data_IF_576480615577
#
_entry.id   IF_576480615577
#
_cell.length_a   1.000
_cell.length_b   1.000
_cell.length_c   1.000
_cell.angle_alpha   90.00
_cell.angle_beta   90.00
_cell.angle_gamma   90.00
#
_symmetry.space_group_name_H-M   'P 1'
#
loop_
_entity.id
_entity.type
_entity.pdbx_description
1 polymer ?
#
# COMPACT_ATOMS: atom_id res chain seq x y z
N UNK A 1 37.21 -40.39 -10.08
CA UNK A 1 36.28 -41.31 -11.15
C UNK A 1 35.20 -41.07 -11.80
N UNK A 2 35.16 -41.30 -12.98
CA UNK A 2 34.34 -40.82 -14.68
C UNK A 2 33.30 -41.10 -14.67
N UNK A 3 32.33 -40.51 -14.25
CA UNK A 3 31.58 -41.11 -15.72
C UNK A 3 30.42 -40.20 -16.25
N UNK A 4 31.08 -40.21 -17.53
CA UNK A 4 30.65 -39.11 -18.54
C UNK A 4 29.55 -39.63 -19.70
N UNK A 5 28.72 -39.44 -19.69
CA UNK A 5 27.36 -39.15 -20.78
C UNK A 5 27.26 -38.13 -21.69
N UNK A 6 27.55 -38.82 -22.96
CA UNK A 6 27.01 -37.27 -23.92
C UNK A 6 25.71 -38.02 -24.61
N UNK A 7 25.42 -37.18 -25.78
CA UNK A 7 24.59 -37.44 -27.03
C UNK A 7 22.83 -37.15 -26.61
N UNK A 8 22.15 -36.75 -27.51
CA UNK A 8 22.47 -36.00 -28.87
C UNK A 8 21.46 -35.33 -29.37
N UNK A 9 21.41 -34.09 -29.84
CA UNK A 9 20.50 -33.42 -31.02
C UNK A 9 20.28 -34.18 -32.28
N UNK A 10 19.16 -33.85 -32.82
CA UNK A 10 19.34 -32.87 -33.61
C UNK A 10 17.51 -32.18 -34.44
N UNK A 11 18.06 -31.07 -34.97
CA UNK A 11 17.32 -29.99 -35.93
C UNK A 11 15.84 -30.73 -36.67
N UNK A 12 15.09 -29.48 -36.78
CA UNK A 12 15.02 -28.06 -37.55
C UNK A 12 13.59 -27.52 -37.88
N UNK A 13 13.57 -26.57 -38.46
CA UNK A 13 13.06 -26.00 -39.45
C UNK A 13 11.66 -24.71 -39.12
N UNK A 14 11.01 -23.76 -39.61
CA UNK A 14 11.68 -22.95 -40.85
C UNK A 14 11.06 -21.61 -40.37
N UNK A 15 11.98 -20.52 -41.02
CA UNK A 15 11.37 -19.22 -41.47
C UNK A 15 10.08 -18.80 -42.20
N UNK A 16 9.63 -17.50 -42.00
CA UNK A 16 8.63 -17.16 -42.24
C UNK A 16 8.91 -15.75 -42.05
N UNK A 17 9.33 -14.77 -43.17
CA UNK A 17 9.35 -13.21 -42.92
C UNK A 17 7.79 -12.67 -44.05
N UNK A 18 7.10 -11.27 -43.57
CA UNK A 18 6.45 -10.64 -44.10
C UNK A 18 6.71 -9.16 -43.12
N UNK A 19 7.02 -8.47 -44.17
CA UNK A 19 7.08 -7.01 -43.88
C UNK A 19 5.54 -6.28 -43.94
N UNK A 20 5.42 -4.77 -42.80
CA UNK A 20 4.37 -4.52 -42.91
C UNK A 20 4.63 -3.38 -42.32
N UNK A 21 5.48 -2.62 -43.19
CA UNK A 21 6.34 -0.92 -43.65
C UNK A 21 4.73 -0.23 -44.09
N UNK A 22 3.82 0.82 -43.53
CA UNK A 22 2.73 1.48 -43.53
C UNK A 22 3.09 2.90 -43.17
N UNK A 23 3.72 3.74 -43.99
CA UNK A 23 4.28 5.12 -43.46
C UNK A 23 3.79 5.49 -44.88
N UNK A 24 2.47 6.18 -44.96
CA UNK A 24 2.00 7.83 -45.76
C UNK A 24 1.06 8.74 -45.05
N UNK A 25 1.65 10.15 -45.49
CA UNK A 25 0.65 11.48 -44.67
C UNK A 25 -0.32 11.82 -45.28
N UNK A 26 -0.97 12.22 -45.10
CA UNK A 26 -2.09 13.04 -45.87
C UNK A 26 -1.78 14.37 -45.62
N UNK A 27 -2.01 15.22 -46.48
CA UNK A 27 -1.78 17.28 -45.73
C UNK A 27 -2.98 17.61 -45.55
N UNK A 28 -3.02 18.29 -44.88
CA UNK A 28 -4.37 19.39 -44.35
C UNK A 28 -5.68 20.01 -44.86
N UNK A 29 -6.28 19.94 -43.97
CA UNK A 29 -7.66 20.65 -43.94
C UNK A 29 -7.20 21.75 -43.01
N UNK A 30 -7.54 22.93 -42.74
CA UNK A 30 -7.37 23.50 -41.71
C UNK A 30 -9.20 23.59 -40.88
N UNK A 31 -8.92 22.65 -39.67
CA UNK A 31 -10.84 23.00 -38.90
C UNK A 31 -10.45 24.23 -38.27
N UNK A 32 -10.86 25.35 -38.22
CA UNK A 32 -11.07 26.70 -37.54
C UNK A 32 -12.01 26.41 -36.03
N UNK A 33 -11.82 26.65 -35.15
CA UNK A 33 -12.14 27.37 -33.98
C UNK A 33 -13.05 26.43 -33.14
N UNK A 34 -12.72 25.66 -32.24
CA UNK A 34 -13.32 26.01 -30.57
C UNK A 34 -12.55 25.72 -29.82
N UNK A 35 -12.02 26.80 -28.68
CA UNK A 35 -11.25 26.31 -27.27
C UNK A 35 -12.25 25.64 -26.67
N UNK A 36 -12.48 24.29 -26.57
CA UNK A 36 -12.51 23.87 -25.67
C UNK A 36 -12.14 23.84 -24.55
N UNK A 37 -12.45 24.75 -23.27
CA UNK A 37 -12.66 25.24 -22.18
C UNK A 37 -11.65 23.69 -21.57
N UNK A 38 -10.86 23.24 -21.49
CA UNK A 38 -10.43 22.49 -20.55
C UNK A 38 -10.92 22.99 -18.82
N UNK A 39 -11.99 22.99 -18.40
CA UNK A 39 -12.62 22.51 -16.79
C UNK A 39 -11.40 21.76 -16.33
N UNK A 40 -10.59 22.21 -15.91
CA UNK A 40 -9.41 21.93 -14.58
C UNK A 40 -10.47 21.33 -13.66
N UNK A 41 -10.94 20.04 -13.65
CA UNK A 41 -11.78 19.51 -12.85
C UNK A 41 -10.44 19.84 -11.57
N UNK A 42 -10.69 20.51 -10.82
CA UNK A 42 -9.60 20.64 -9.54
C UNK A 42 -9.60 18.99 -9.08
N UNK A 43 -8.18 18.49 -9.46
CA UNK A 43 -7.91 17.28 -8.73
C UNK A 43 -8.01 17.01 -7.14
N UNK A 44 -9.18 16.37 -6.73
CA UNK A 44 -9.10 16.31 -5.64
C UNK A 44 -7.85 16.12 -5.18
N UNK A 45 -7.59 16.50 -3.99
CA UNK A 45 -5.71 16.14 -3.61
C UNK A 45 -6.13 14.58 -2.72
N UNK A 46 -5.41 13.37 -3.46
CA UNK A 46 -5.44 12.30 -2.92
C UNK A 46 -5.43 11.75 -1.55
N UNK A 47 -6.69 10.86 -1.03
CA UNK A 47 -5.79 10.82 0.61
C UNK A 47 -4.72 10.42 1.11
N UNK A 48 -3.75 11.28 1.85
CA UNK A 48 -2.60 10.72 2.63
C UNK A 48 -2.81 9.75 3.85
N UNK A 49 -1.56 9.57 4.34
CA UNK A 49 -2.10 8.43 6.07
C UNK A 49 -2.37 9.86 6.86
N UNK A 50 -1.72 10.39 6.58
CA UNK A 50 -1.79 11.64 7.74
C UNK A 50 -3.55 11.92 8.11
N UNK A 51 -3.93 12.63 6.91
CA UNK A 51 -5.07 12.39 6.62
C UNK A 51 -6.09 11.77 7.04
N UNK A 52 -5.94 10.48 6.54
CA UNK A 52 -6.53 9.32 6.60
C UNK A 52 -6.73 8.93 8.68
N UNK A 53 -5.71 9.11 9.39
CA UNK A 53 -5.63 8.79 10.53
C UNK A 53 -6.30 10.11 11.37
N UNK A 54 -6.06 11.21 11.00
CA UNK A 54 -6.97 12.47 11.37
C UNK A 54 -8.68 12.09 10.97
N UNK A 55 -9.06 11.89 10.23
CA UNK A 55 -10.33 10.93 10.10
C UNK A 55 -10.71 10.15 11.07
N UNK A 56 -9.79 9.00 11.11
CA UNK A 56 -10.15 7.62 12.15
C UNK A 56 -10.42 8.38 13.29
N UNK A 57 -9.19 9.80 14.11
CA UNK A 57 -9.44 9.67 15.14
C UNK A 57 -10.67 10.90 15.68
N UNK A 58 -11.34 10.99 14.85
CA UNK A 58 -12.71 11.53 14.92
C UNK A 58 -13.72 10.31 15.76
N UNK A 59 -13.19 9.26 15.48
CA UNK A 59 -14.42 8.05 16.06
C UNK A 59 -13.38 7.55 16.93
N UNK A 60 -12.34 7.08 17.10
CA UNK A 60 -11.26 6.41 17.75
C UNK A 60 -10.47 7.44 18.56
N UNK A 61 -10.95 8.16 19.54
CA UNK A 61 -10.33 9.58 19.72
C UNK A 61 -9.45 9.05 21.14
N UNK A 62 -9.00 7.99 20.98
CA UNK A 62 -7.41 7.34 21.80
C UNK A 62 -6.62 7.24 21.08
N UNK A 63 -6.93 6.99 19.92
CA UNK A 63 -5.30 7.11 18.31
C UNK A 63 -5.03 8.48 18.36
N UNK A 64 -3.33 8.63 18.44
CA UNK A 64 -2.46 10.06 18.37
C UNK A 64 -1.31 9.63 17.38
N UNK A 65 -1.49 10.49 16.16
CA UNK A 65 -0.24 10.61 15.87
C UNK A 65 1.18 10.76 16.74
N UNK A 66 1.97 9.78 16.42
CA UNK A 66 3.57 9.96 17.13
C UNK A 66 4.31 9.92 15.72
N UNK A 67 4.13 9.70 14.45
CA UNK A 67 5.28 9.85 13.77
C UNK A 67 4.61 10.05 12.00
N UNK A 68 5.51 10.96 11.20
CA UNK A 68 4.94 10.86 9.91
C UNK A 68 6.27 9.91 9.39
N UNK A 69 6.14 8.79 8.55
CA UNK A 69 7.60 8.11 7.77
C UNK A 69 7.60 8.40 6.76
N UNK A 70 8.67 9.00 6.76
CA UNK A 70 9.79 9.29 4.87
C UNK A 70 10.31 8.00 4.61
N UNK A 71 11.24 8.00 3.50
CA UNK A 71 11.75 6.94 2.83
C UNK A 71 13.47 6.35 3.50
N UNK A 72 14.02 7.36 5.01
CA UNK A 72 14.70 7.30 5.17
C UNK A 72 14.89 6.43 6.34
N UNK A 73 13.61 6.57 6.56
CA UNK A 73 12.91 6.21 8.25
C UNK A 73 12.15 5.25 8.40
N UNK A 74 11.56 5.00 7.34
CA UNK A 74 10.92 3.99 7.38
C UNK A 74 11.75 2.40 7.29
N UNK A 75 11.24 1.55 8.39
CA UNK A 75 12.09 -0.11 9.09
C UNK A 75 11.88 -0.78 7.94
N UNK A 76 10.92 -0.68 6.73
CA UNK A 76 10.59 -1.89 5.81
C UNK A 76 11.17 -1.14 4.46
N UNK A 77 11.59 -0.15 4.31
CA UNK A 77 12.10 0.59 3.00
C UNK A 77 10.92 0.34 1.98
N UNK A 78 9.71 0.47 2.42
CA UNK A 78 9.21 0.12 1.04
C UNK A 78 8.00 1.72 0.53
N UNK A 79 8.18 2.47 1.54
CA UNK A 79 8.06 3.99 1.06
C UNK A 79 8.19 4.26 -0.32
N UNK A 80 7.17 4.65 -1.22
CA UNK A 80 7.30 5.61 -2.62
C UNK A 80 7.94 3.74 -3.68
N UNK A 81 8.39 2.95 -2.85
CA UNK A 81 8.20 2.29 -4.13
C UNK A 81 7.75 1.35 -5.26
N UNK A 82 7.13 0.93 -6.33
CA UNK A 82 6.40 0.15 -6.92
C UNK A 82 5.52 -0.68 -6.14
N UNK A 83 4.40 -0.81 -6.75
CA UNK A 83 3.52 -1.39 -5.66
C UNK A 83 3.46 -1.34 -4.05
N UNK A 84 3.98 -0.34 -3.63
CA UNK A 84 4.09 0.05 -1.95
C UNK A 84 3.35 0.87 -1.73
N UNK A 85 3.24 1.73 -0.45
CA UNK A 85 2.50 2.84 0.30
C UNK A 85 3.04 3.45 -0.27
N UNK A 86 2.39 4.72 -0.18
CA UNK A 86 2.93 6.28 -0.95
C UNK A 86 2.60 7.00 0.04
N UNK A 87 2.34 7.02 1.45
CA UNK A 87 2.36 7.71 2.50
C UNK A 87 2.00 6.41 3.77
N UNK A 88 2.84 6.48 4.52
CA UNK A 88 2.65 5.98 6.26
C UNK A 88 2.70 6.98 7.02
N UNK A 89 1.94 6.45 8.43
CA UNK A 89 1.77 7.52 10.01
C UNK A 89 1.73 6.01 10.53
N UNK A 90 2.52 6.41 11.90
CA UNK A 90 2.53 5.40 12.98
C UNK A 90 1.72 6.58 14.51
N UNK A 91 1.07 5.85 15.09
CA UNK A 91 0.11 6.05 16.07
C UNK A 91 0.08 5.36 17.38
N UNK A 92 -0.44 5.83 18.30
CA UNK A 92 -0.25 5.42 19.99
C UNK A 92 -1.92 4.85 20.20
N UNK A 93 -2.13 4.51 21.06
CA UNK A 93 -3.99 4.25 21.71
C UNK A 93 -3.67 4.15 23.27
N UNK A 94 -4.14 5.17 23.66
CA UNK A 94 -3.93 5.33 25.16
C UNK A 94 -4.54 4.37 26.00
N UNK A 95 -5.01 3.34 25.05
CA UNK A 95 -5.87 2.32 25.68
C UNK A 95 -4.94 1.01 25.89
N UNK A 96 -3.73 1.06 25.30
CA UNK A 96 -2.41 0.19 25.40
C UNK A 96 -1.72 0.48 26.94
N UNK A 97 -1.66 -0.06 27.54
CA UNK A 97 -0.25 -0.22 28.83
C UNK A 97 0.64 0.22 28.61
N UNK A 98 1.63 1.16 29.25
CA UNK A 98 2.66 0.83 29.31
C UNK A 98 3.47 0.06 29.29
N UNK A 99 3.61 -1.08 30.45
CA UNK A 99 3.63 -1.91 31.16
C UNK A 99 3.75 -3.13 29.88
N UNK A 100 3.15 -2.77 28.86
CA UNK A 100 2.64 -4.38 27.73
C UNK A 100 3.43 -3.60 26.52
N UNK A 101 4.31 -2.46 27.05
CA UNK A 101 4.52 -1.86 25.08
C UNK A 101 6.13 -1.21 25.98
N UNK A 102 7.19 -1.83 27.32
CA UNK A 102 8.43 -1.27 27.69
C UNK A 102 9.34 -1.50 26.99
N UNK A 103 9.04 -2.68 25.95
CA UNK A 103 9.99 -3.60 25.04
C UNK A 103 10.23 -2.91 23.51
N UNK A 104 8.77 -2.33 23.10
CA UNK A 104 8.69 -1.43 22.24
C UNK A 104 9.14 0.15 21.89
N UNK A 105 9.79 0.23 20.23
CA UNK A 105 10.15 1.51 20.40
C UNK A 105 9.05 2.27 19.87
N UNK A 106 9.49 3.31 19.56
CA UNK A 106 8.57 4.29 19.11
C UNK A 106 8.40 3.94 17.57
N UNK A 107 6.90 3.84 16.89
CA UNK A 107 6.56 3.75 15.34
C UNK A 107 6.40 2.55 15.07
N UNK A 108 6.88 0.90 16.74
CA UNK A 108 5.93 0.08 16.85
C UNK A 108 4.70 -0.43 16.80
N UNK A 109 3.89 -1.14 15.92
CA UNK A 109 2.65 -1.27 15.41
C UNK A 109 2.23 -1.60 17.20
N UNK A 110 2.76 -2.09 17.98
CA UNK A 110 2.14 -2.39 19.20
C UNK A 110 1.77 -1.16 20.40
N UNK A 111 2.70 -0.09 20.34
CA UNK A 111 2.03 1.02 20.59
C UNK A 111 0.54 1.37 20.27
N UNK A 112 -0.14 1.08 19.21
CA UNK A 112 -1.32 1.80 18.86
C UNK A 112 -1.42 0.46 17.37
N UNK A 113 -0.68 1.77 16.29
CA UNK A 113 -0.59 0.76 14.86
C UNK A 113 -0.66 1.70 13.95
N UNK A 114 -0.45 1.64 12.20
CA UNK A 114 0.27 2.50 11.64
C UNK A 114 -0.87 2.18 10.91
N UNK A 115 -1.15 3.59 9.75
CA UNK A 115 -1.80 3.81 8.60
C UNK A 115 -0.73 4.10 7.25
N UNK A 116 -1.37 3.09 6.20
CA UNK A 116 -0.47 2.85 4.83
C UNK A 116 -1.31 3.45 3.80
N UNK A 117 -1.14 4.11 3.22
CA UNK A 117 -1.79 4.53 1.87
C UNK A 117 -0.77 3.88 0.89
N UNK A 118 -1.61 3.51 -0.39
CA UNK A 118 -1.35 2.84 -1.66
C UNK A 118 -1.93 3.82 -2.85
N UNK A 119 -1.38 3.42 -3.83
CA UNK A 119 -2.13 4.08 -5.18
C UNK A 119 -2.89 3.43 -5.86
N UNK A 120 -3.07 1.88 -5.17
CA UNK A 120 -4.84 1.11 -5.81
C UNK A 120 -5.36 0.42 -4.28
N UNK A 121 -6.30 -0.34 -4.39
CA UNK A 121 -6.83 -0.92 -3.53
C UNK A 121 -6.34 -2.33 -3.77
N UNK A 122 -5.95 -2.76 -4.67
CA UNK A 122 -4.80 -4.42 -4.87
C UNK A 122 -3.88 -4.30 -4.24
N UNK A 123 -3.04 -3.04 -4.08
CA UNK A 123 -1.55 -3.14 -3.60
C UNK A 123 -2.18 -3.23 -2.16
N UNK A 124 -3.04 -2.74 -1.84
CA UNK A 124 -3.46 -2.37 0.00
C UNK A 124 -4.23 -3.58 0.47
N UNK A 125 -4.63 -4.89 -0.48
CA UNK A 125 -4.96 -5.79 0.15
C UNK A 125 -4.00 -6.98 -0.12
N UNK A 126 -3.15 -6.82 -1.07
CA UNK A 126 -1.93 -7.38 -1.32
C UNK A 126 -0.91 -7.20 0.15
N UNK A 127 -0.73 -6.00 0.87
CA UNK A 127 -0.02 -5.51 1.91
C UNK A 127 -0.55 -6.25 2.77
N UNK A 128 -1.63 -6.41 3.16
CA UNK A 128 -2.79 -6.79 4.43
C UNK A 128 -2.55 -8.04 4.00
N UNK A 129 -2.82 -8.76 3.09
CA UNK A 129 -2.46 -10.31 2.85
C UNK A 129 -1.42 -10.86 3.60
N UNK A 130 0.06 -10.21 2.88
CA UNK A 130 1.23 -10.62 3.09
C UNK A 130 1.67 -10.22 4.61
N UNK A 131 1.13 -9.52 5.57
CA UNK A 131 1.60 -9.23 6.73
C UNK A 131 1.00 -10.53 7.58
N UNK A 132 -0.48 -10.40 7.22
CA UNK A 132 -1.17 -11.46 7.72
C UNK A 132 -0.58 -12.90 7.60
N UNK A 133 0.11 -13.50 6.43
CA UNK A 133 0.67 -14.44 5.90
C UNK A 133 1.82 -14.78 6.85
N UNK A 134 2.60 -13.29 7.02
CA UNK A 134 4.21 -13.70 7.58
C UNK A 134 4.15 -13.84 9.11
N UNK A 135 3.01 -12.98 9.74
CA UNK A 135 2.57 -12.99 11.30
C UNK A 135 2.27 -14.25 11.49
N UNK A 136 1.56 -14.78 10.51
CA UNK A 136 0.39 -16.22 11.17
C UNK A 136 1.28 -16.85 12.44
N UNK A 137 2.53 -17.48 12.12
CA UNK A 137 3.03 -18.78 13.18
C UNK A 137 3.49 -17.83 14.02
N UNK A 138 3.65 -16.44 14.17
CA UNK A 138 4.14 -16.02 15.78
C UNK A 138 3.05 -14.93 16.51
N UNK A 139 1.96 -15.50 17.08
CA UNK A 139 1.10 -15.07 17.73
C UNK A 139 1.27 -13.47 18.61
N UNK A 140 2.46 -13.06 18.80
CA UNK A 140 2.98 -12.08 19.32
C UNK A 140 3.00 -10.87 18.29
N UNK A 141 2.64 -11.13 17.40
CA UNK A 141 3.15 -10.35 16.02
C UNK A 141 1.78 -10.08 15.27
N UNK A 142 0.95 -10.92 15.41
CA UNK A 142 -0.24 -10.69 14.89
C UNK A 142 -0.79 -9.37 15.16
N UNK A 143 -1.56 -9.05 13.85
CA UNK A 143 -1.86 -7.66 13.71
C UNK A 143 -3.81 -7.51 13.69
N UNK A 144 -4.25 -6.87 13.88
CA UNK A 144 -5.85 -6.43 12.39
C UNK A 144 -4.95 -5.44 11.68
N UNK A 145 -5.52 -6.15 10.44
CA UNK A 145 -5.13 -5.11 9.23
C UNK A 145 -6.53 -5.04 8.81
N UNK A 146 -7.10 -3.70 8.64
CA UNK A 146 -8.44 -3.47 8.14
C UNK A 146 -7.70 -2.66 6.91
N UNK A 147 -8.33 -3.00 5.58
CA UNK A 147 -8.05 -2.33 4.46
C UNK A 147 -9.59 -1.69 4.09
N UNK A 148 -9.41 -0.29 3.70
CA UNK A 148 -10.74 0.51 2.56
C UNK A 148 -10.11 1.48 1.16
N UNK A 149 -10.80 0.94 0.50
CA UNK A 149 -10.10 1.63 -0.88
C UNK A 149 -8.57 1.57 -1.20
N UNK A 150 -7.67 2.48 -0.81
CA UNK A 150 -6.35 2.33 -0.81
C UNK A 150 -5.92 2.46 0.29
N UNK A 151 -6.50 1.81 1.14
CA UNK A 151 -5.67 2.13 2.69
C UNK A 151 -5.74 1.37 3.53
N UNK A 152 -4.89 0.73 4.30
CA UNK A 152 -4.57 -0.21 4.85
C UNK A 152 -4.25 0.34 6.35
N UNK A 153 -5.14 -0.32 7.83
CA UNK A 153 -5.08 0.47 9.07
C UNK A 153 -4.64 -0.85 9.55
N UNK A 154 -3.12 -1.04 10.26
CA UNK A 154 -2.46 -1.84 10.83
C UNK A 154 -2.82 -1.36 12.47
N UNK A 155 -3.52 -2.44 13.41
CA UNK A 155 -3.61 -1.90 14.63
C UNK A 155 -3.39 -3.01 15.56
N UNK A 156 -2.95 -2.57 16.69
CA UNK A 156 -2.33 -3.54 17.68
C UNK A 156 -2.71 -4.44 18.62
N UNK A 157 -2.24 -6.17 18.16
CA UNK A 157 -3.30 -7.01 19.06
C UNK A 157 -3.22 -6.84 20.43
N UNK A 158 -2.56 -5.84 21.36
CA UNK A 158 -2.62 -5.56 22.42
C UNK A 158 -4.04 -4.49 22.61
N UNK A 159 -5.09 -4.11 21.99
CA UNK A 159 -6.41 -3.94 21.68
C UNK A 159 -7.24 -4.95 21.92
N UNK A 160 -8.54 -4.69 22.32
CA UNK A 160 -9.37 -5.95 22.55
C UNK A 160 -10.14 -6.11 20.80
N UNK A 161 -10.54 -7.31 20.85
CA UNK A 161 -11.14 -6.98 19.67
C UNK A 161 -12.22 -6.21 19.49
N UNK A 162 -13.03 -5.84 20.33
CA UNK A 162 -13.76 -4.87 19.98
C UNK A 162 -13.56 -3.38 19.67
N UNK A 163 -12.07 -3.51 20.85
CA UNK A 163 -11.43 -1.74 20.23
C UNK A 163 -11.01 -1.54 19.12
N UNK A 164 -10.00 -2.57 18.16
CA UNK A 164 -10.27 -2.65 17.25
C UNK A 164 -11.17 -2.65 16.06
N UNK A 165 -12.40 -3.28 16.34
CA UNK A 165 -13.18 -3.06 15.69
C UNK A 165 -13.61 -1.51 15.68
N UNK A 166 -13.45 -0.28 16.43
CA UNK A 166 -13.60 1.09 16.24
C UNK A 166 -12.63 1.09 14.73
N UNK A 167 -11.16 0.78 14.56
CA UNK A 167 -10.90 1.36 13.61
C UNK A 167 -11.26 0.83 12.25
N UNK A 168 -11.94 -0.70 12.26
CA UNK A 168 -12.29 -1.18 11.15
C UNK A 168 -13.72 0.29 11.04
N UNK A 169 -14.37 0.11 11.86
CA UNK A 169 -15.67 1.72 11.22
C UNK A 169 -14.86 2.47 11.42
N UNK A 170 -14.43 2.89 11.73
CA UNK A 170 -13.64 4.67 10.91
C UNK A 170 -13.05 4.42 9.78
N UNK A 171 -12.39 3.35 9.74
CA UNK A 171 -11.42 3.28 8.19
C UNK A 171 -13.08 3.26 6.97
N UNK A 172 -13.81 2.38 7.42
CA UNK A 172 -15.18 2.54 6.43
C UNK A 172 -15.05 3.98 6.20
N UNK A 173 -15.39 4.76 6.46
CA UNK A 173 -15.68 6.43 6.46
C UNK A 173 -14.88 6.94 5.44
N UNK A 174 -13.50 6.17 5.32
CA UNK A 174 -11.86 6.95 4.58
C UNK A 174 -13.18 7.54 3.15
N UNK A 175 -12.66 8.44 2.49
CA UNK A 175 -13.05 8.41 1.13
C UNK A 175 -11.95 8.44 -0.22
#
# INVERSE_FOLDING_TARGET
MHHTRTAALPAAGAVLLLAGCGTSPRPNAPAAGSPAATQGTAASTPLDASAALKAISTTVTTARLTGVVTAENDGNHLLGRPNQYTSKVTFADSRISKADTAYFKKGDVELGGGVEVFTSQADAEARAKYIQAVTKSIPALVEYDYVHGATVVRVSQLLTPTQAGEYKTAAAKLG
#
